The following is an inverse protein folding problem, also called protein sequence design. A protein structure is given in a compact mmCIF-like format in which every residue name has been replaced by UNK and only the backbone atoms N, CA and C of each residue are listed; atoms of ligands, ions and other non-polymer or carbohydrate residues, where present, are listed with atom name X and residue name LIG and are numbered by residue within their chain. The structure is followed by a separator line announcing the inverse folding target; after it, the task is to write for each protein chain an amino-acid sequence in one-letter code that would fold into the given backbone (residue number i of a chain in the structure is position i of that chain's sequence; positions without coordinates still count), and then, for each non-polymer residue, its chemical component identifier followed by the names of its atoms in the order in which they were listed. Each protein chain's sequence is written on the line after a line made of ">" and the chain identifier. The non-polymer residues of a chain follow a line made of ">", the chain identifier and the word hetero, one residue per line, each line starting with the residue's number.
data_IF_046319821437
#
_entry.id   IF_046319821437
#
_cell.length_a   1.000
_cell.length_b   1.000
_cell.length_c   1.000
_cell.angle_alpha   90.00
_cell.angle_beta   90.00
_cell.angle_gamma   90.00
#
_symmetry.space_group_name_H-M   'P 1'
#
loop_
_entity.id
_entity.type
_entity.pdbx_description
1 polymer ?
#
# COMPACT_ATOMS: atom_id res chain seq x y z
N UNK A 1 -12.42 8.05 29.81
CA UNK A 1 -11.35 9.44 29.95
C UNK A 1 -10.53 9.39 28.99
N UNK A 2 -11.00 9.34 27.65
CA UNK A 2 -9.90 10.39 26.68
C UNK A 2 -10.70 10.60 25.64
N UNK A 3 -10.49 11.89 25.88
CA UNK A 3 -11.38 12.74 24.68
C UNK A 3 -10.16 12.78 23.58
N UNK A 4 -10.37 12.01 22.34
CA UNK A 4 -9.43 12.03 21.49
C UNK A 4 -10.26 13.05 20.67
N UNK A 5 -9.09 14.30 20.63
CA UNK A 5 -10.13 15.32 19.84
C UNK A 5 -9.13 14.93 18.28
N UNK A 6 -10.22 14.15 17.23
CA UNK A 6 -9.95 14.23 15.84
C UNK A 6 -9.68 15.62 14.92
N UNK A 7 -9.07 16.29 15.67
CA UNK A 7 -8.84 17.58 14.87
C UNK A 7 -7.35 17.89 14.32
N UNK A 8 -6.79 17.14 14.90
CA UNK A 8 -5.07 17.26 14.66
C UNK A 8 -4.35 16.52 15.01
N UNK A 9 -2.78 15.80 14.24
CA UNK A 9 -1.79 15.23 13.94
C UNK A 9 -0.64 15.87 14.23
N UNK A 10 0.51 14.87 14.28
CA UNK A 10 1.78 15.37 14.04
C UNK A 10 2.49 14.45 13.10
N UNK A 11 3.00 15.07 12.25
CA UNK A 11 3.79 14.55 10.80
C UNK A 11 5.05 14.43 11.61
N UNK A 12 5.97 13.96 10.46
CA UNK A 12 6.85 13.39 10.87
C UNK A 12 8.30 14.43 11.12
N UNK A 13 8.10 15.57 11.00
CA UNK A 13 9.39 16.85 11.67
C UNK A 13 8.57 17.49 12.94
N UNK A 14 7.44 16.25 13.69
CA UNK A 14 7.05 16.87 15.10
C UNK A 14 5.63 18.40 14.61
N UNK A 15 5.02 18.62 13.64
CA UNK A 15 4.33 19.59 13.30
C UNK A 15 3.56 19.32 13.59
N UNK A 16 2.42 20.27 14.13
CA UNK A 16 1.06 19.77 14.43
C UNK A 16 0.47 20.40 13.04
N UNK A 17 -0.58 19.23 12.26
CA UNK A 17 -1.41 19.80 11.21
C UNK A 17 -2.49 18.73 11.39
N UNK A 18 -3.92 19.21 10.52
CA UNK A 18 -5.17 18.62 10.42
C UNK A 18 -4.78 17.34 10.19
N UNK A 19 -5.78 16.37 10.00
CA UNK A 19 -6.05 15.08 9.30
C UNK A 19 -6.42 15.32 8.22
N UNK A 20 -6.78 16.75 7.65
CA UNK A 20 -7.47 16.91 6.18
C UNK A 20 -6.14 16.96 5.63
N UNK A 21 -5.00 18.20 6.28
CA UNK A 21 -3.76 17.94 5.28
C UNK A 21 -3.07 17.03 5.56
N UNK A 22 -2.85 16.05 6.61
CA UNK A 22 -2.35 14.89 6.54
C UNK A 22 -2.74 14.19 5.45
N UNK A 23 -4.10 13.93 5.20
CA UNK A 23 -4.66 12.66 4.18
C UNK A 23 -3.80 13.57 2.73
N UNK A 24 -4.26 15.09 2.96
CA UNK A 24 -4.22 15.57 1.45
C UNK A 24 -2.10 15.42 1.04
N UNK A 25 -1.55 15.02 1.88
CA UNK A 25 -0.17 14.88 1.45
C UNK A 25 -0.31 13.34 1.19
N UNK A 26 -0.74 12.53 2.08
CA UNK A 26 -0.62 11.10 2.00
C UNK A 26 -1.21 10.67 0.55
N UNK A 27 -1.97 11.35 0.27
CA UNK A 27 -2.68 11.36 -1.32
C UNK A 27 -1.92 11.47 -2.30
N UNK A 28 -1.00 12.53 -2.18
CA UNK A 28 0.25 13.33 -3.26
C UNK A 28 1.59 12.36 -3.34
N UNK A 29 1.70 11.62 -2.40
CA UNK A 29 2.95 10.44 -2.23
C UNK A 29 2.46 9.69 -3.05
N UNK A 30 3.17 9.25 -3.93
CA UNK A 30 3.44 7.71 -4.74
C UNK A 30 3.93 6.72 -3.52
N UNK A 31 3.56 5.58 -2.77
CA UNK A 31 4.15 4.70 -1.74
C UNK A 31 4.89 3.12 -2.30
N UNK A 32 6.38 3.28 -2.50
CA UNK A 32 6.87 2.19 -3.25
C UNK A 32 7.74 1.58 -1.96
N UNK A 33 8.15 -0.02 -2.68
CA UNK A 33 8.47 -1.29 -1.60
C UNK A 33 8.77 -2.42 -2.03
N UNK A 34 9.44 -2.74 -2.00
CA UNK A 34 9.99 -4.58 -1.68
C UNK A 34 8.78 -5.51 -0.73
N UNK A 35 7.81 -6.33 -1.25
CA UNK A 35 7.30 -7.05 -0.77
C UNK A 35 6.95 -8.41 -1.45
N UNK A 36 7.14 -9.54 -0.24
CA UNK A 36 7.06 -11.10 -1.10
C UNK A 36 5.40 -11.40 -1.84
N UNK A 37 5.73 -11.76 -2.76
CA UNK A 37 4.04 -12.29 -3.55
C UNK A 37 4.53 -13.60 -3.69
N UNK A 38 3.13 -14.12 -3.39
CA UNK A 38 3.29 -15.36 -3.72
C UNK A 38 2.71 -15.44 -5.25
N UNK A 39 3.98 -16.58 -6.01
CA UNK A 39 3.85 -16.32 -7.62
C UNK A 39 2.83 -18.02 -8.11
N UNK A 40 3.37 -19.51 -7.76
CA UNK A 40 2.49 -20.57 -7.62
C UNK A 40 3.47 -21.24 -6.59
N UNK A 41 3.06 -22.63 -6.75
CA UNK A 41 3.43 -23.45 -6.17
C UNK A 41 4.75 -24.24 -6.43
N UNK A 42 5.40 -24.33 -7.48
CA UNK A 42 6.54 -24.15 -7.64
C UNK A 42 7.59 -23.21 -7.58
N UNK A 43 7.35 -22.04 -7.88
CA UNK A 43 8.06 -20.54 -7.49
C UNK A 43 7.67 -20.42 -5.93
N UNK A 44 6.50 -20.45 -5.32
CA UNK A 44 7.04 -19.76 -4.27
C UNK A 44 6.27 -18.52 -4.32
N UNK A 45 6.65 -18.29 -2.59
CA UNK A 45 7.25 -16.51 -2.56
C UNK A 45 8.31 -16.02 -3.26
N UNK A 46 7.98 -14.87 -3.92
CA UNK A 46 9.12 -14.28 -4.39
C UNK A 46 9.27 -12.71 -4.73
N UNK A 47 10.16 -11.92 -4.10
CA UNK A 47 10.43 -10.52 -4.10
C UNK A 47 10.05 -9.70 -5.31
N UNK A 48 8.96 -8.27 -4.99
CA UNK A 48 9.05 -7.71 -6.48
C UNK A 48 8.84 -6.57 -5.91
N UNK A 49 8.45 -5.41 -6.84
CA UNK A 49 8.79 -4.02 -6.39
C UNK A 49 7.24 -3.53 -6.40
N UNK A 50 6.48 -3.05 -5.55
CA UNK A 50 5.08 -2.80 -5.50
C UNK A 50 5.59 -1.02 -5.56
N UNK A 51 4.35 -0.58 -6.19
CA UNK A 51 4.14 1.20 -6.15
C UNK A 51 2.74 0.99 -6.19
N UNK A 52 2.01 1.56 -4.89
CA UNK A 52 0.95 2.13 -5.14
C UNK A 52 0.85 3.58 -5.32
N UNK A 53 -0.73 3.99 -6.57
CA UNK A 53 -0.37 5.28 -6.75
C UNK A 53 -1.75 5.64 -5.98
N UNK A 54 -1.89 6.86 -4.73
CA UNK A 54 -3.01 7.14 -4.02
C UNK A 54 -4.12 7.58 -4.72
N UNK A 55 -3.67 8.44 -5.98
CA UNK A 55 -4.71 9.44 -6.71
C UNK A 55 -5.38 8.48 -7.22
N UNK A 56 -4.74 7.51 -8.25
CA UNK A 56 -5.56 6.63 -8.84
C UNK A 56 -6.35 5.05 -8.10
N UNK A 57 -5.55 5.53 -6.77
CA UNK A 57 -5.96 3.49 -6.17
C UNK A 57 -5.54 2.51 -6.78
N UNK A 58 -4.24 2.70 -7.92
CA UNK A 58 -3.46 1.35 -8.35
C UNK A 58 -2.30 1.26 -7.61
N UNK A 59 -2.75 -0.37 -7.59
CA UNK A 59 -1.13 -1.08 -7.19
C UNK A 59 -0.67 -1.77 -8.14
N UNK A 60 0.65 -1.36 -8.84
CA UNK A 60 1.48 -2.13 -9.52
C UNK A 60 2.57 -2.85 -9.52
N UNK A 61 2.79 -3.89 -9.58
CA UNK A 61 4.01 -4.81 -9.60
C UNK A 61 4.91 -5.00 -10.41
N UNK A 62 6.24 -4.98 -10.37
CA UNK A 62 7.96 -4.98 -11.51
C UNK A 62 8.52 -6.30 -10.80
N UNK A 63 9.41 -6.80 -11.55
CA UNK A 63 10.33 -8.09 -10.82
C UNK A 63 11.06 -7.08 -10.01
N UNK A 64 11.34 -6.28 -10.14
CA UNK A 64 12.79 -5.11 -9.34
C UNK A 64 12.59 -3.69 -9.54
N UNK A 65 13.11 -2.92 -8.74
CA UNK A 65 13.18 -1.44 -8.70
C UNK A 65 13.70 -0.97 -9.97
N UNK A 66 14.80 -1.56 -10.91
CA UNK A 66 15.47 -1.06 -11.99
C UNK A 66 14.31 -1.22 -12.95
N UNK A 67 13.47 -2.10 -13.22
CA UNK A 67 12.41 -2.10 -14.06
C UNK A 67 10.72 -1.08 -13.78
N UNK A 68 11.20 -0.37 -12.81
CA UNK A 68 10.25 0.91 -12.85
C UNK A 68 9.68 1.63 -14.10
N UNK A 69 10.55 1.81 -14.88
CA UNK A 69 10.69 1.80 -16.04
C UNK A 69 10.03 1.82 -17.19
N UNK A 70 9.74 0.33 -16.74
CA UNK A 70 9.17 -0.70 -17.88
C UNK A 70 7.66 -0.77 -17.73
N UNK A 71 7.28 -1.69 -18.38
CA UNK A 71 5.81 -2.33 -18.27
C UNK A 71 5.24 -3.04 -17.12
N UNK A 72 4.98 -2.61 -16.34
CA UNK A 72 4.29 -3.25 -14.75
C UNK A 72 3.97 -4.86 -14.95
N UNK A 73 4.07 -5.59 -14.66
CA UNK A 73 4.03 -6.79 -14.69
C UNK A 73 2.16 -7.41 -14.30
N UNK A 74 1.49 -6.62 -13.40
CA UNK A 74 0.43 -6.24 -13.43
C UNK A 74 -0.12 -5.27 -12.78
N UNK A 75 -1.27 -5.06 -12.56
CA UNK A 75 -1.42 -3.88 -11.95
C UNK A 75 -3.38 -3.99 -11.47
N UNK A 76 -3.57 -3.45 -10.52
CA UNK A 76 -4.82 -3.86 -9.90
C UNK A 76 -5.66 -2.62 -9.23
N UNK A 77 -7.02 -2.42 -9.31
CA UNK A 77 -7.24 -1.34 -8.69
C UNK A 77 -7.60 -2.11 -7.17
N UNK A 78 -7.37 -0.85 -6.09
CA UNK A 78 -7.62 -0.85 -4.97
C UNK A 78 -9.17 -0.46 -4.15
N UNK A 79 -9.96 -0.16 -4.97
CA UNK A 79 -11.53 0.98 -4.59
C UNK A 79 -12.17 -0.39 -4.52
N UNK A 80 -12.09 -1.47 -4.41
CA UNK A 80 -13.39 -2.73 -3.76
C UNK A 80 -12.42 -3.78 -3.82
N UNK A 81 -11.04 -3.69 -3.29
CA UNK A 81 -9.95 -4.58 -2.34
C UNK A 81 -10.04 -4.81 -1.18
N UNK A 82 -10.15 -5.86 -0.45
CA UNK A 82 -10.44 -5.93 1.03
C UNK A 82 -9.05 -6.25 1.70
N UNK A 83 -8.65 -4.99 2.16
CA UNK A 83 -7.07 -5.81 3.00
C UNK A 83 -7.14 -6.68 4.34
N UNK A 84 -6.91 -7.76 4.56
CA UNK A 84 -6.98 -8.45 5.97
C UNK A 84 -5.53 -8.98 6.45
N UNK A 85 -5.10 -8.66 7.35
CA UNK A 85 -3.82 -8.77 7.80
C UNK A 85 -3.71 -9.77 8.56
N UNK A 86 -2.53 -10.80 8.79
CA UNK A 86 -2.85 -12.16 9.09
C UNK A 86 -2.55 -12.09 10.63
N UNK A 87 -3.45 -13.13 11.51
CA UNK A 87 -3.79 -12.79 12.71
C UNK A 87 -2.38 -13.68 13.56
N UNK A 88 -1.46 -14.31 12.03
CA UNK A 88 -0.20 -15.16 12.59
C UNK A 88 1.38 -14.95 12.55
N UNK A 89 1.03 -13.76 11.37
CA UNK A 89 2.57 -12.95 11.31
C UNK A 89 2.03 -11.87 10.89
N UNK A 90 2.71 -10.78 11.60
CA UNK A 90 2.90 -9.31 11.66
C UNK A 90 3.54 -8.37 10.38
N UNK A 91 3.98 -9.41 9.16
CA UNK A 91 4.29 -9.47 7.89
C UNK A 91 3.57 -9.64 7.08
N UNK A 92 2.60 -10.19 7.28
CA UNK A 92 1.54 -10.82 6.17
C UNK A 92 0.23 -10.36 6.21
N UNK A 93 -0.15 -9.67 4.93
CA UNK A 93 -1.65 -10.11 4.58
C UNK A 93 -1.64 -10.08 3.24
N UNK A 94 -3.44 -10.91 3.58
CA UNK A 94 -3.91 -10.83 2.35
C UNK A 94 -4.84 -9.44 1.41
N UNK A 95 -4.82 -9.66 0.03
CA UNK A 95 -5.06 -8.45 -0.31
C UNK A 95 -6.12 -9.25 -1.46
N UNK A 96 -7.69 -9.00 -1.32
CA UNK A 96 -8.66 -10.36 -1.39
C UNK A 96 -9.59 -8.85 -2.55
N UNK A 97 -9.59 -9.02 -3.81
CA UNK A 97 -10.38 -8.80 -4.67
C UNK A 97 -11.97 -9.33 -4.63
N UNK A 98 -12.89 -8.84 -4.25
CA UNK A 98 -14.45 -9.68 -4.71
C UNK A 98 -14.53 -9.21 -6.05
N UNK A 99 -14.19 -10.17 -6.77
CA UNK A 99 -14.88 -11.00 -8.41
C UNK A 99 -16.46 -10.42 -8.20
N UNK A 100 -17.13 -9.54 -8.57
CA UNK A 100 -18.36 -9.84 -9.24
C UNK A 100 -18.91 -10.46 -10.16
#
# INVERSE_FOLDING_TARGET
>A
RISENFDYVYNSIGRRISWLEMSAEMMCQLYEGQLSKYTNVMKGWQFRWFILDPKTGILSYYLNENERKQQPRGWVHLEAAVIAPSDEDSNTFDCKFKLR
#
